data_IF_939936972999
#
_entry.id   IF_939936972999
#
_cell.length_a   1.000
_cell.length_b   1.000
_cell.length_c   1.000
_cell.angle_alpha   90.00
_cell.angle_beta   90.00
_cell.angle_gamma   90.00
#
_symmetry.space_group_name_H-M   'P 1'
#
loop_
_entity.id
_entity.type
_entity.pdbx_description
1 polymer ?
#
# COMPACT_ATOMS: atom_id res chain seq x y z
N UNK A 1 -6.36 16.29 -15.06
CA UNK A 1 -5.44 15.59 -14.39
C UNK A 1 -4.38 15.89 -15.94
N UNK A 2 -4.52 16.01 -17.21
CA UNK A 2 -3.42 16.20 -18.06
C UNK A 2 -2.64 17.53 -17.96
N UNK A 3 -3.06 18.57 -17.38
CA UNK A 3 -2.24 19.61 -16.78
C UNK A 3 -1.12 19.29 -15.32
N UNK A 4 -1.50 17.79 -14.65
CA UNK A 4 -0.66 17.76 -13.90
C UNK A 4 0.27 16.82 -13.93
N UNK A 5 -0.61 15.95 -14.59
CA UNK A 5 1.23 14.91 -15.53
C UNK A 5 2.37 15.91 -16.38
N UNK A 6 2.21 17.00 -16.81
CA UNK A 6 3.21 18.02 -17.28
C UNK A 6 3.55 18.85 -16.45
N UNK A 7 2.91 18.83 -14.94
CA UNK A 7 3.84 19.63 -13.83
C UNK A 7 4.46 18.96 -13.43
N UNK A 8 3.85 17.46 -12.86
CA UNK A 8 4.71 16.30 -12.63
C UNK A 8 6.04 16.11 -13.48
N UNK A 9 5.78 15.95 -15.05
CA UNK A 9 7.15 15.49 -15.92
C UNK A 9 8.47 17.02 -15.76
N UNK A 10 7.74 18.34 -15.44
CA UNK A 10 8.53 19.52 -15.77
C UNK A 10 8.96 19.43 -14.11
N UNK A 11 8.88 19.09 -13.24
CA UNK A 11 9.21 19.04 -11.66
C UNK A 11 9.76 17.50 -11.14
N UNK A 12 10.18 16.87 -12.17
CA UNK A 12 10.21 15.11 -12.09
C UNK A 12 12.14 15.05 -11.68
N UNK A 13 12.38 14.61 -10.51
CA UNK A 13 13.70 14.98 -9.76
C UNK A 13 14.00 13.17 -10.01
N UNK A 14 15.45 12.53 -10.41
CA UNK A 14 15.77 11.35 -10.55
C UNK A 14 15.06 10.12 -9.63
N UNK A 15 14.98 10.80 -8.56
CA UNK A 15 13.97 9.58 -7.33
C UNK A 15 12.54 9.86 -7.37
N UNK A 16 11.99 10.82 -9.19
CA UNK A 16 10.65 10.38 -9.33
C UNK A 16 10.03 9.57 -10.50
N UNK A 17 11.69 9.24 -11.19
CA UNK A 17 11.37 8.52 -11.98
C UNK A 17 11.08 6.72 -12.15
N UNK A 18 12.21 7.03 -10.16
CA UNK A 18 12.06 5.46 -9.68
C UNK A 18 11.00 5.47 -8.38
N UNK A 19 10.14 6.30 -8.38
CA UNK A 19 9.30 5.88 -7.35
C UNK A 19 8.12 5.26 -8.18
N UNK A 20 7.82 4.99 -9.25
CA UNK A 20 6.67 4.65 -10.17
C UNK A 20 5.52 5.84 -10.00
N UNK A 21 5.41 7.09 -9.85
CA UNK A 21 4.42 7.95 -9.40
C UNK A 21 3.92 8.16 -11.01
N UNK A 22 4.56 7.93 -11.99
CA UNK A 22 4.49 8.29 -13.39
C UNK A 22 2.81 7.21 -13.94
N UNK A 23 3.73 5.71 -13.60
CA UNK A 23 2.67 4.75 -13.59
C UNK A 23 1.23 4.68 -12.46
N UNK A 24 1.39 5.44 -11.53
CA UNK A 24 0.69 5.24 -10.72
C UNK A 24 -0.50 6.68 -11.01
N UNK A 25 0.28 7.86 -11.51
CA UNK A 25 -0.67 9.04 -12.04
C UNK A 25 -1.73 8.55 -13.40
N UNK A 26 -1.07 7.73 -14.02
CA UNK A 26 -2.01 7.14 -15.22
C UNK A 26 -3.04 6.59 -15.09
N UNK A 27 -2.75 5.50 -13.77
CA UNK A 27 -4.15 4.60 -13.05
C UNK A 27 -4.55 5.26 -13.09
N UNK A 28 -4.65 6.50 -11.71
CA UNK A 28 -5.57 7.26 -11.19
C UNK A 28 -6.21 8.33 -12.26
N UNK A 29 -5.45 8.44 -13.46
CA UNK A 29 -6.67 9.50 -14.12
C UNK A 29 -7.23 8.59 -15.33
N UNK A 30 -7.15 7.30 -15.08
CA UNK A 30 -7.99 5.94 -15.70
C UNK A 30 -9.50 6.17 -14.75
N UNK A 31 -9.57 6.66 -13.41
CA UNK A 31 -10.38 6.70 -12.71
C UNK A 31 -11.50 7.03 -13.27
N UNK A 32 -12.92 6.92 -13.98
CA UNK A 32 -13.71 7.78 -14.55
C UNK A 32 -14.81 8.15 -13.17
N UNK A 33 -14.85 7.98 -12.32
CA UNK A 33 -15.83 8.34 -11.49
C UNK A 33 -14.89 9.00 -9.91
N UNK A 34 -13.91 9.71 -9.96
CA UNK A 34 -13.36 9.87 -8.96
C UNK A 34 -12.24 10.95 -9.02
N UNK A 35 -12.70 11.95 -9.40
CA UNK A 35 -11.26 12.92 -9.57
C UNK A 35 -10.44 13.25 -8.15
N UNK A 36 -9.24 12.70 -8.35
CA UNK A 36 -8.76 13.19 -6.57
C UNK A 36 -8.26 14.69 -6.78
N UNK A 37 -8.13 15.21 -5.59
CA UNK A 37 -8.14 17.08 -5.56
C UNK A 37 -6.04 17.04 -5.42
N UNK A 38 -5.56 17.79 -5.40
CA UNK A 38 -3.91 17.82 -5.70
C UNK A 38 -3.83 17.09 -4.18
N UNK A 39 -4.09 17.20 -2.88
CA UNK A 39 -3.52 17.13 -1.70
C UNK A 39 -3.57 15.27 -1.47
N UNK A 40 -4.55 14.68 -2.12
CA UNK A 40 -5.52 13.49 -2.37
C UNK A 40 -4.59 12.85 -3.11
N UNK A 41 -4.10 13.95 -4.75
CA UNK A 41 -2.84 12.65 -5.76
C UNK A 41 -2.21 13.31 -4.93
N UNK A 42 -1.05 13.94 -4.18
CA UNK A 42 0.26 13.98 -3.29
C UNK A 42 0.44 12.93 -2.41
N UNK A 43 -0.96 12.63 -1.71
CA UNK A 43 -1.18 11.74 -0.67
C UNK A 43 -0.29 10.33 -1.54
N UNK A 44 -1.50 10.04 -2.61
CA UNK A 44 -1.31 8.77 -3.38
C UNK A 44 -0.36 8.71 -3.85
N UNK A 45 0.60 9.54 -4.63
CA UNK A 45 1.72 9.34 -5.46
C UNK A 45 3.07 9.25 -4.81
N UNK A 46 2.96 9.33 -2.97
CA UNK A 46 4.01 8.77 -2.04
C UNK A 46 3.90 7.48 -2.14
N UNK A 47 4.89 7.38 -2.07
CA UNK A 47 5.73 5.71 -1.54
C UNK A 47 5.32 5.67 -0.45
N UNK A 48 4.91 4.49 -0.05
CA UNK A 48 4.96 3.56 1.40
C UNK A 48 6.36 3.60 1.63
N UNK A 49 7.69 2.89 1.16
CA UNK A 49 9.07 3.40 1.05
C UNK A 49 9.53 4.84 1.20
N UNK A 50 9.16 5.63 0.54
CA UNK A 50 9.62 7.04 0.78
C UNK A 50 8.86 7.77 1.87
N UNK A 51 7.16 6.98 2.55
CA UNK A 51 6.65 8.11 3.58
C UNK A 51 7.71 7.12 4.93
N UNK A 52 8.16 5.90 4.92
CA UNK A 52 8.80 5.45 6.39
C UNK A 52 9.95 6.13 6.48
N UNK A 53 11.09 7.14 5.47
CA UNK A 53 11.97 7.60 6.15
C UNK A 53 11.85 8.97 6.49
N UNK A 54 10.89 8.90 6.64
CA UNK A 54 10.37 10.04 7.68
C UNK A 54 9.84 9.78 9.39
N UNK A 55 10.38 10.63 10.36
CA UNK A 55 10.37 10.14 11.29
C UNK A 55 8.67 10.45 12.21
N UNK A 56 8.14 10.93 11.18
CA UNK A 56 6.47 10.90 11.61
C UNK A 56 5.69 9.57 11.09
N UNK A 57 6.23 8.57 10.38
CA UNK A 57 6.02 7.95 9.97
C UNK A 57 5.02 6.64 10.60
N UNK A 58 5.65 6.00 12.07
CA UNK A 58 4.95 5.05 13.07
C UNK A 58 3.63 5.81 13.85
N UNK A 59 3.86 7.25 12.98
CA UNK A 59 2.42 8.13 13.61
C UNK A 59 1.40 8.14 13.09
N UNK A 60 1.64 8.30 11.81
CA UNK A 60 0.80 8.23 10.78
C UNK A 60 0.41 6.73 10.29
N UNK A 61 0.77 5.90 10.36
CA UNK A 61 0.67 4.37 9.99
C UNK A 61 -0.46 4.21 10.90
N UNK A 62 0.09 4.86 12.30
CA UNK A 62 -0.72 3.92 13.48
C UNK A 62 -2.08 4.78 13.10
N UNK A 63 -2.16 6.15 12.83
CA UNK A 63 -3.21 6.63 13.09
C UNK A 63 -4.42 6.14 12.36
N UNK A 64 -3.67 5.93 10.64
CA UNK A 64 -4.11 5.52 9.51
C UNK A 64 -4.96 3.80 9.96
N UNK A 65 -4.18 3.40 10.61
CA UNK A 65 -4.68 1.61 11.14
C UNK A 65 -5.63 2.11 12.13
N UNK A 66 -6.19 3.13 12.78
CA UNK A 66 -7.08 3.37 13.91
C UNK A 66 -8.31 3.39 12.78
N UNK A 67 -8.60 4.79 11.96
CA UNK A 67 -9.49 5.02 10.92
C UNK A 67 -9.69 3.06 10.37
N UNK A 68 -8.68 2.53 9.54
CA UNK A 68 -8.80 1.08 9.03
C UNK A 68 -9.53 0.20 10.24
N UNK A 69 -9.21 0.37 11.37
CA UNK A 69 -9.79 -0.44 12.14
C UNK A 69 -11.60 -0.33 12.75
N UNK A 70 -11.71 0.69 12.89
CA UNK A 70 -13.14 1.36 13.46
C UNK A 70 -14.22 1.13 11.92
N UNK A 71 -13.36 1.47 10.78
CA UNK A 71 -14.61 1.44 9.29
C UNK A 71 -14.47 0.30 8.45
N UNK A 72 -13.24 -0.16 8.10
CA UNK A 72 -12.64 -1.17 7.38
C UNK A 72 -11.80 -2.55 7.62
N UNK A 73 -11.90 -2.67 9.05
CA UNK A 73 -11.31 -3.92 9.22
C UNK A 73 -12.15 -5.03 9.17
N UNK A 74 -12.40 -5.67 8.43
CA UNK A 74 -13.25 -6.98 8.85
C UNK A 74 -12.86 -8.15 8.77
N UNK A 75 -13.21 -9.43 9.37
CA UNK A 75 -12.79 -10.41 9.45
C UNK A 75 -12.12 -11.18 7.78
N UNK A 76 -10.78 -11.91 8.25
CA UNK A 76 -10.19 -11.97 7.00
C UNK A 76 -10.45 -13.60 6.69
N UNK A 77 -10.72 -14.16 5.67
CA UNK A 77 -10.39 -15.63 5.12
C UNK A 77 -9.03 -15.74 4.58
N UNK A 78 -7.78 -16.80 5.51
CA UNK A 78 -7.26 -16.41 5.33
C UNK A 78 -6.63 -17.03 4.20
N UNK A 79 -7.49 -17.69 3.23
CA UNK A 79 -7.64 -18.35 1.59
C UNK A 79 -7.33 -17.20 0.84
N UNK A 80 -8.55 -16.42 1.11
CA UNK A 80 -8.42 -14.93 0.29
C UNK A 80 -7.31 -14.37 0.66
N UNK A 81 -6.66 -14.10 1.73
CA UNK A 81 -5.37 -13.15 1.94
C UNK A 81 -4.28 -13.72 1.27
N UNK A 82 -4.66 -15.00 1.12
CA UNK A 82 -3.13 -16.28 0.60
C UNK A 82 -3.42 -15.42 -0.69
N UNK A 83 -4.40 -15.86 -1.78
CA UNK A 83 -4.60 -15.61 -2.95
C UNK A 83 -4.26 -14.62 -3.71
N UNK A 84 -4.29 -13.42 -3.14
CA UNK A 84 -4.46 -11.75 -3.04
C UNK A 84 -3.06 -11.80 -3.00
N UNK A 85 -2.09 -12.64 -2.35
CA UNK A 85 -0.56 -12.05 -1.67
C UNK A 85 -0.09 -13.14 -3.25
N UNK A 86 -0.32 -13.81 -3.70
CA UNK A 86 -0.27 -14.89 -4.94
C UNK A 86 1.15 -15.82 -3.90
N UNK A 87 0.69 -16.39 -2.69
CA UNK A 87 0.92 -17.10 -1.95
C UNK A 87 1.18 -18.78 -2.67
N UNK A 88 1.92 -19.22 -2.98
CA UNK A 88 2.05 -21.01 -3.66
C UNK A 88 1.02 -21.58 -2.31
N UNK A 89 0.31 -22.26 -2.87
CA UNK A 89 -0.67 -23.47 -1.19
C UNK A 89 0.71 -24.49 -1.23
N UNK A 90 2.05 -24.36 -1.16
CA UNK A 90 3.11 -24.78 -0.77
C UNK A 90 3.56 -24.30 0.64
N UNK A 91 3.41 -23.21 0.20
CA UNK A 91 3.52 -22.23 1.54
C UNK A 91 3.04 -22.22 2.91
N UNK A 92 3.30 -22.79 4.06
CA UNK A 92 2.81 -22.76 4.94
C UNK A 92 2.56 -21.55 6.04
N UNK A 93 0.74 -21.14 4.70
CA UNK A 93 -0.01 -19.71 4.93
C UNK A 93 -0.50 -19.66 6.50
N UNK A 94 -0.45 -20.28 7.43
CA UNK A 94 -0.63 -20.30 8.28
C UNK A 94 0.48 -19.28 9.45
N UNK A 95 2.04 -19.96 9.17
CA UNK A 95 2.81 -19.12 9.61
C UNK A 95 3.36 -17.75 9.30
N UNK A 96 3.05 -18.00 7.99
CA UNK A 96 3.34 -16.46 7.19
C UNK A 96 2.49 -15.46 7.40
N UNK A 97 1.40 -16.07 7.91
CA UNK A 97 -0.12 -14.60 8.34
C UNK A 97 -0.09 -14.69 10.00
N UNK A 98 0.33 -15.40 10.73
CA UNK A 98 -0.01 -15.70 12.19
C UNK A 98 -0.02 -14.38 12.44
N UNK A 99 0.91 -13.10 12.52
CA UNK A 99 0.78 -12.17 12.86
C UNK A 99 0.30 -11.23 12.17
N UNK A 100 -0.51 -11.33 10.93
CA UNK A 100 -1.02 -10.68 10.35
C UNK A 100 -2.43 -10.52 10.42
N UNK A 101 -2.89 -11.75 10.84
CA UNK A 101 -3.88 -11.89 11.54
C UNK A 101 -4.52 -11.86 13.22
N UNK A 102 -5.43 -10.99 13.95
CA UNK A 102 -5.43 -11.23 15.68
C UNK A 102 -6.67 -12.38 15.57
N UNK A 103 -6.02 -13.08 16.21
CA UNK A 103 -6.66 -14.67 17.14
C UNK A 103 -7.77 -13.84 17.83
N UNK A 104 -8.03 -12.95 18.42
CA UNK A 104 -9.44 -12.21 18.98
C UNK A 104 -10.64 -12.09 18.24
N UNK A 105 -10.29 -11.68 17.10
CA UNK A 105 -11.63 -11.19 15.78
C UNK A 105 -11.39 -11.39 14.34
N UNK A 106 -10.46 -12.26 14.14
CA UNK A 106 -10.08 -12.59 12.60
C UNK A 106 -9.76 -11.50 11.62
N UNK A 107 -9.55 -10.20 12.11
CA UNK A 107 -9.54 -9.29 11.49
C UNK A 107 -7.84 -8.95 11.41
N UNK A 108 -7.65 -7.85 10.30
CA UNK A 108 -6.24 -7.79 10.11
C UNK A 108 -4.89 -6.88 11.62
N UNK A 109 -4.26 -7.51 11.75
CA UNK A 109 -3.45 -6.77 12.48
C UNK A 109 -2.35 -5.15 12.23
N UNK A 110 -2.16 -4.22 13.28
CA UNK A 110 -1.39 -3.37 12.70
C UNK A 110 -0.40 -3.79 11.93
N UNK A 111 0.49 -4.86 11.94
CA UNK A 111 1.51 -5.34 11.34
C UNK A 111 1.57 -5.97 9.96
N UNK A 112 -0.36 -6.65 9.71
CA UNK A 112 -0.80 -6.60 8.44
C UNK A 112 -1.22 -5.65 7.85
N UNK A 113 -1.85 -4.97 8.47
CA UNK A 113 -1.65 -3.40 7.13
C UNK A 113 -1.08 -2.72 6.67
N UNK A 114 0.20 -2.85 7.85
CA UNK A 114 1.58 -2.02 7.48
C UNK A 114 1.86 -3.11 6.25
N UNK A 115 2.08 -4.08 6.42
CA UNK A 115 2.99 -5.30 5.08
C UNK A 115 2.34 -5.09 4.16
N UNK A 116 0.30 -4.90 4.06
CA UNK A 116 -0.49 -4.62 2.80
C UNK A 116 0.19 -3.50 2.29
N UNK A 117 0.27 -2.30 3.01
CA UNK A 117 1.00 -0.96 2.54
C UNK A 117 1.37 -1.24 1.71
N UNK A 118 2.88 -1.25 1.96
CA UNK A 118 4.06 -2.07 1.08
C UNK A 118 3.61 -2.94 0.04
N UNK A 119 2.60 -3.35 -0.12
CA UNK A 119 2.49 -4.35 -0.88
C UNK A 119 3.50 -5.50 -0.88
N UNK A 120 2.67 -7.06 -2.03
CA UNK A 120 3.49 -7.90 -2.19
C UNK A 120 4.22 -6.99 -3.21
N UNK A 121 5.60 -7.11 -2.76
CA UNK A 121 6.68 -6.75 -3.66
C UNK A 121 6.95 -7.06 -4.88
N UNK A 122 6.99 -6.29 -5.72
CA UNK A 122 6.96 -6.82 -7.20
C UNK A 122 8.87 -6.97 -7.37
N UNK A 123 9.47 -6.65 -6.79
CA UNK A 123 10.59 -7.18 -6.07
C UNK A 123 10.56 -8.71 -6.00
N UNK A 124 10.96 -9.23 -6.97
CA UNK A 124 11.14 -10.84 -6.61
C UNK A 124 12.03 -10.41 -5.66
N UNK A 125 11.90 -11.64 -4.33
CA UNK A 125 13.17 -11.77 -3.47
C UNK A 125 13.99 -12.60 -4.13
N UNK A 126 15.55 -12.34 -4.81
CA UNK A 126 16.75 -12.74 -5.08
C UNK A 126 16.48 -13.04 -4.10
N UNK A 127 16.69 -14.55 -3.53
CA UNK A 127 17.50 -15.37 -2.80
C UNK A 127 19.14 -14.79 -3.14
N UNK A 128 19.51 -14.18 -1.69
CA UNK A 128 20.49 -14.32 -1.18
C UNK A 128 21.40 -15.92 -1.19
#
# INVERSE_FOLDING_TARGET
MQNFKTGILRSATDASKDSRVLDYVNMVSSIQYRKLDFEEFCAAAISVHQLEGMESWEQHARRAYELFDKEGNRPIMIEELASELGLSPSVPIHVVLQDWIRHSDGKLSFLGFVRLLHGVSSRTFQKA
#
